data_IF_573177476740
#
_entry.id   IF_573177476740
#
_cell.length_a   1.000
_cell.length_b   1.000
_cell.length_c   1.000
_cell.angle_alpha   90.00
_cell.angle_beta   90.00
_cell.angle_gamma   90.00
#
_symmetry.space_group_name_H-M   'P 1'
#
loop_
_entity.id
_entity.type
_entity.pdbx_description
1 polymer ?
#
# COMPACT_ATOMS: atom_id res chain seq x y z
N UNK A 1 32.21 -5.32 13.11
CA UNK A 1 31.29 -4.83 12.05
C UNK A 1 29.62 -5.68 11.99
N UNK A 2 29.21 -4.62 11.79
CA UNK A 2 27.87 -5.12 11.94
C UNK A 2 27.35 -6.27 10.99
N UNK A 3 27.17 -7.89 10.74
CA UNK A 3 26.39 -8.47 10.11
C UNK A 3 25.49 -7.35 9.41
N UNK A 4 25.35 -7.87 7.90
CA UNK A 4 24.40 -7.31 7.06
C UNK A 4 23.20 -8.69 7.15
N UNK A 5 22.28 -8.07 7.77
CA UNK A 5 21.11 -8.76 7.55
C UNK A 5 20.27 -9.25 6.24
N UNK A 6 20.29 -10.61 6.30
CA UNK A 6 19.87 -11.54 5.60
C UNK A 6 17.75 -11.69 5.44
N UNK A 7 17.56 -11.11 3.75
CA UNK A 7 16.02 -11.08 3.84
C UNK A 7 15.86 -12.24 3.39
N UNK A 8 15.60 -13.40 3.38
CA UNK A 8 15.51 -14.64 2.63
C UNK A 8 13.71 -14.33 2.00
N UNK A 9 13.98 -13.52 0.68
CA UNK A 9 13.08 -13.52 -0.77
C UNK A 9 13.72 -14.66 -1.91
N UNK A 10 12.25 -15.65 -2.31
CA UNK A 10 11.93 -16.36 -2.86
C UNK A 10 10.72 -16.43 -3.78
N UNK A 11 10.92 -16.21 -5.42
CA UNK A 11 9.84 -16.00 -6.51
C UNK A 11 9.13 -17.47 -6.04
N UNK A 12 9.60 -18.25 -5.50
CA UNK A 12 9.05 -19.85 -5.70
C UNK A 12 8.32 -20.22 -4.12
N UNK A 13 8.27 -19.02 -3.40
CA UNK A 13 7.89 -19.25 -1.99
C UNK A 13 6.89 -17.78 -1.80
N UNK A 14 5.97 -18.49 -2.25
CA UNK A 14 4.62 -16.74 -2.37
C UNK A 14 4.70 -15.74 -1.06
N UNK A 15 4.79 -16.83 0.36
CA UNK A 15 5.13 -16.19 1.50
C UNK A 15 5.66 -15.63 1.37
N UNK A 16 7.32 -15.76 0.91
CA UNK A 16 8.19 -15.10 1.04
C UNK A 16 8.24 -13.66 0.05
N UNK A 17 7.61 -13.45 -1.07
CA UNK A 17 7.82 -12.40 -2.13
C UNK A 17 7.80 -10.75 -1.39
N UNK A 18 7.89 -10.36 -2.25
CA UNK A 18 7.71 -8.58 -2.16
C UNK A 18 7.14 -7.45 -2.72
N UNK A 19 6.44 -6.98 -2.79
CA UNK A 19 5.83 -6.35 -3.34
C UNK A 19 6.09 -4.59 -3.19
N UNK A 20 7.18 -4.37 -4.17
CA UNK A 20 7.69 -2.87 -3.47
C UNK A 20 8.05 -1.90 -2.69
N UNK A 21 8.15 -1.13 -1.89
CA UNK A 21 8.38 -0.38 -0.91
C UNK A 21 7.90 -0.74 0.29
N UNK A 22 8.66 -0.61 1.21
CA UNK A 22 9.09 -1.24 2.53
C UNK A 22 8.57 -2.77 2.99
N UNK A 23 7.74 -3.36 1.70
CA UNK A 23 7.89 -4.89 1.84
C UNK A 23 8.87 -5.96 2.56
N UNK A 24 10.03 -5.28 2.69
CA UNK A 24 11.58 -5.96 3.73
C UNK A 24 11.16 -5.71 4.77
N UNK A 25 10.46 -4.31 5.28
CA UNK A 25 10.37 -4.58 6.88
C UNK A 25 9.35 -5.54 7.48
N UNK A 26 9.07 -5.73 8.68
CA UNK A 26 7.94 -6.28 9.49
C UNK A 26 7.04 -5.42 9.02
N UNK A 27 5.65 -6.43 8.64
CA UNK A 27 4.43 -5.95 8.45
C UNK A 27 3.83 -4.33 9.19
N UNK A 28 3.40 -3.43 8.75
CA UNK A 28 3.36 -2.04 9.37
C UNK A 28 2.30 -2.30 10.42
N UNK A 29 1.85 -1.90 11.74
CA UNK A 29 0.96 -1.62 12.69
C UNK A 29 -0.10 -0.53 12.10
N UNK A 30 -1.17 -0.35 12.47
CA UNK A 30 -2.49 0.70 12.31
C UNK A 30 -1.47 2.05 12.44
N UNK A 31 -0.79 2.24 13.45
CA UNK A 31 -0.22 3.35 13.41
C UNK A 31 1.17 4.01 12.72
N UNK A 32 1.81 2.38 12.07
CA UNK A 32 2.85 3.07 11.14
C UNK A 32 2.00 3.48 10.09
N UNK A 33 0.91 2.76 8.77
CA UNK A 33 0.35 2.77 8.37
C UNK A 33 -0.51 4.19 8.12
N UNK A 34 -1.27 5.17 9.64
CA UNK A 34 -1.40 6.39 9.56
C UNK A 34 -0.41 7.16 9.45
N UNK A 35 1.23 7.28 10.14
CA UNK A 35 1.85 7.93 9.60
C UNK A 35 2.12 8.00 8.11
N UNK A 36 1.92 6.79 7.35
CA UNK A 36 2.14 7.02 5.83
C UNK A 36 1.16 7.78 5.08
N UNK A 37 0.01 8.08 5.58
CA UNK A 37 -1.29 8.67 5.27
C UNK A 37 -0.88 10.40 5.48
N UNK A 38 -0.45 10.76 6.91
CA UNK A 38 -0.01 11.88 7.15
C UNK A 38 0.81 12.45 6.75
N UNK A 39 1.90 11.55 6.31
CA UNK A 39 3.19 12.03 5.61
C UNK A 39 2.38 12.32 3.69
N UNK A 40 1.64 11.37 3.33
CA UNK A 40 1.27 11.83 2.24
C UNK A 40 0.22 13.06 2.10
N UNK A 41 -0.96 13.27 3.11
CA UNK A 41 -1.58 14.73 3.21
C UNK A 41 -0.51 15.77 3.25
N UNK A 42 0.98 15.80 3.90
CA UNK A 42 1.69 16.53 4.38
C UNK A 42 2.40 17.27 3.02
N UNK A 43 2.14 15.90 2.07
CA UNK A 43 3.38 16.49 1.26
C UNK A 43 2.27 17.58 -0.12
N UNK A 44 0.93 17.38 0.38
CA UNK A 44 0.23 18.17 -0.38
C UNK A 44 -0.68 17.09 -1.63
N UNK A 45 -0.37 15.48 -1.44
CA UNK A 45 -0.65 14.71 -3.04
C UNK A 45 -1.57 14.21 -2.53
N UNK A 46 -2.38 13.51 -3.18
CA UNK A 46 -3.68 12.95 -3.57
C UNK A 46 -3.77 11.54 -3.29
N UNK A 47 -4.27 11.05 -1.78
CA UNK A 47 -4.39 9.70 -1.37
C UNK A 47 -5.71 8.91 -2.36
N UNK A 48 -4.82 7.81 -2.86
CA UNK A 48 -5.55 7.13 -3.56
C UNK A 48 -5.26 5.37 -2.82
N UNK A 49 -6.30 4.25 -3.00
CA UNK A 49 -6.21 2.91 -2.17
C UNK A 49 -6.92 2.37 -3.96
N UNK A 50 -6.05 1.05 -3.97
CA UNK A 50 -6.24 0.13 -5.12
C UNK A 50 -6.37 -1.31 -4.44
N UNK A 51 -6.51 -2.38 -5.22
CA UNK A 51 -6.98 -3.46 -4.34
C UNK A 51 -6.74 -4.56 -6.03
N UNK A 52 -5.96 -5.56 -5.46
CA UNK A 52 -6.41 -6.85 -6.22
C UNK A 52 -5.96 -8.00 -6.00
N UNK A 53 -6.62 -9.32 -6.33
CA UNK A 53 -6.20 -10.44 -6.27
C UNK A 53 -4.64 -11.00 -6.13
N UNK A 54 -4.12 -11.56 -5.04
CA UNK A 54 -2.92 -12.12 -5.42
C UNK A 54 -2.24 -12.68 -6.49
N UNK A 55 -3.03 -13.20 -7.29
CA UNK A 55 -2.66 -14.01 -8.57
C UNK A 55 -2.16 -12.76 -9.29
N UNK A 56 -2.90 -11.47 -9.37
CA UNK A 56 -2.43 -10.25 -10.35
C UNK A 56 -1.60 -9.36 -9.25
N UNK A 57 -0.88 -9.79 -8.50
CA UNK A 57 0.08 -8.89 -7.31
C UNK A 57 1.22 -8.08 -8.35
N UNK A 58 1.46 -8.87 -9.69
CA UNK A 58 2.90 -8.35 -10.60
C UNK A 58 2.56 -7.73 -11.46
N UNK A 59 1.06 -7.22 -11.58
CA UNK A 59 0.43 -6.41 -12.71
C UNK A 59 0.51 -5.07 -12.66
N UNK A 60 0.73 -4.17 -13.59
CA UNK A 60 0.46 -2.74 -14.07
C UNK A 60 -0.73 -1.90 -13.07
N UNK A 61 -1.70 -2.13 -13.29
CA UNK A 61 -2.77 -1.90 -13.16
C UNK A 61 -3.66 -3.04 -11.71
N UNK A 62 -4.20 -2.54 -10.73
CA UNK A 62 -4.96 -2.76 -10.00
C UNK A 62 -6.37 -2.27 -9.92
N UNK A 63 -7.47 -2.45 -9.20
CA UNK A 63 -8.54 -2.31 -9.05
C UNK A 63 -8.81 -0.86 -8.06
N UNK A 64 -9.21 0.70 -8.66
CA UNK A 64 -8.86 1.60 -8.12
C UNK A 64 -10.60 1.43 -6.57
N UNK A 65 -10.34 1.68 -5.63
CA UNK A 65 -11.52 1.88 -5.00
C UNK A 65 -12.04 3.44 -4.89
N UNK A 66 -13.33 3.17 -5.21
CA UNK A 66 -13.69 4.64 -5.57
C UNK A 66 -13.02 5.86 -6.64
N UNK A 67 -12.76 6.68 -5.95
CA UNK A 67 -11.91 7.52 -6.76
C UNK A 67 -10.62 7.99 -6.19
N UNK A 68 -9.29 8.32 -6.17
CA UNK A 68 -8.58 8.67 -5.37
C UNK A 68 -9.22 10.21 -4.32
N UNK A 69 -8.68 10.46 -3.58
CA UNK A 69 -9.58 11.51 -2.79
C UNK A 69 -8.64 12.98 -2.43
N UNK A 70 -8.94 13.38 -3.33
CA UNK A 70 -8.70 14.77 -4.58
C UNK A 70 -8.61 16.08 -3.55
N UNK A 71 -7.15 16.29 -2.64
CA UNK A 71 -8.09 17.40 -1.74
C UNK A 71 -7.74 17.20 -0.52
N UNK A 72 -8.56 15.87 0.12
CA UNK A 72 -8.96 14.91 1.58
C UNK A 72 -7.48 15.79 2.31
N UNK A 73 -7.73 15.71 3.24
CA UNK A 73 -6.73 15.94 4.28
C UNK A 73 -6.91 15.56 5.66
N UNK A 74 -8.05 15.21 6.14
CA UNK A 74 -8.86 14.00 7.08
C UNK A 74 -8.14 12.63 6.80
N UNK A 75 -7.38 12.72 8.00
CA UNK A 75 -6.30 11.08 8.38
C UNK A 75 -7.62 10.05 8.39
N UNK A 76 -8.11 10.10 9.14
CA UNK A 76 -9.17 9.10 9.92
C UNK A 76 -10.59 8.98 8.97
N UNK A 77 -10.46 9.94 7.73
CA UNK A 77 -11.82 9.31 6.56
C UNK A 77 -11.04 8.65 5.83
N UNK A 78 -9.65 8.89 6.05
CA UNK A 78 -8.54 8.40 4.59
C UNK A 78 -8.53 6.56 5.02
N UNK A 79 -7.97 6.57 6.41
CA UNK A 79 -7.99 5.30 7.12
C UNK A 79 -9.23 5.07 7.07
N UNK A 80 -10.44 5.09 7.25
CA UNK A 80 -11.61 4.58 7.06
C UNK A 80 -11.96 3.86 5.71
N UNK A 81 -12.13 4.75 4.61
CA UNK A 81 -12.11 4.39 3.70
C UNK A 81 -10.70 3.22 3.19
N UNK A 82 -9.41 3.06 3.53
CA UNK A 82 -8.59 2.06 3.54
C UNK A 82 -9.25 0.70 4.11
N UNK A 83 -9.78 0.99 5.50
CA UNK A 83 -10.56 -0.13 5.98
C UNK A 83 -11.42 -1.06 5.61
N UNK A 84 -12.48 0.35 4.88
CA UNK A 84 -13.97 0.12 3.98
C UNK A 84 -13.10 -1.18 3.07
N UNK A 85 -11.98 -0.94 2.20
CA UNK A 85 -11.74 -1.37 1.23
C UNK A 85 -11.22 -2.70 1.29
N UNK A 86 -10.76 -3.05 2.65
CA UNK A 86 -10.42 -4.41 3.68
C UNK A 86 -11.68 -5.45 3.40
N UNK A 87 -12.09 -4.61 4.19
CA UNK A 87 -13.62 -5.43 4.61
C UNK A 87 -14.47 -5.62 3.74
N UNK A 88 -14.60 -4.99 2.02
CA UNK A 88 -15.65 -5.38 0.75
C UNK A 88 -14.65 -5.94 -0.11
N UNK A 89 -13.07 -6.29 0.48
CA UNK A 89 -11.90 -7.07 -1.25
C UNK A 89 -11.64 -8.60 -0.14
N UNK A 90 -12.14 -9.46 0.51
CA UNK A 90 -11.53 -10.61 1.62
C UNK A 90 -10.61 -10.84 0.82
N UNK A 91 -9.03 -11.16 1.38
CA UNK A 91 -8.17 -12.06 0.36
C UNK A 91 -7.31 -10.72 -0.95
N UNK A 92 -7.61 -9.44 -1.43
CA UNK A 92 -7.21 -9.19 -2.09
C UNK A 92 -5.59 -8.41 -0.93
N UNK A 93 -4.50 -8.22 -1.76
CA UNK A 93 -3.68 -7.20 -1.59
C UNK A 93 -4.11 -5.72 -1.75
N UNK A 94 -4.12 -5.06 -0.64
CA UNK A 94 -4.38 -3.46 -0.92
C UNK A 94 -3.60 -2.75 -0.81
N UNK A 95 -3.28 -1.52 -1.56
CA UNK A 95 -2.11 -0.58 -1.45
C UNK A 95 -2.27 0.56 -0.99
N UNK A 96 -1.79 1.32 -0.41
CA UNK A 96 -1.87 2.98 -0.43
C UNK A 96 -0.94 3.68 -1.32
N UNK A 97 -1.43 4.74 -2.30
CA UNK A 97 -0.86 5.52 -2.89
C UNK A 97 -1.37 7.02 -2.69
N UNK A 98 0.05 7.71 -2.88
CA UNK A 98 -0.28 9.23 -3.02
C UNK A 98 0.26 10.00 -4.30
N UNK A 99 -1.20 10.39 -5.15
CA UNK A 99 -0.55 10.70 -6.46
C UNK A 99 0.00 12.61 -6.11
N UNK A 100 1.19 12.53 -6.63
CA UNK A 100 1.94 14.11 -7.17
C UNK A 100 1.77 14.39 -8.25
N UNK A 101 0.51 15.47 -8.10
CA UNK A 101 0.01 15.58 -9.72
C UNK A 101 0.73 16.98 -10.35
N UNK A 102 1.83 17.46 -9.89
CA UNK A 102 2.74 18.57 -10.21
C UNK A 102 3.88 17.32 -11.06
N UNK A 103 4.65 16.70 -10.80
CA UNK A 103 5.40 15.68 -11.24
C UNK A 103 4.16 14.55 -11.96
N UNK A 104 3.33 14.44 -12.13
CA UNK A 104 2.31 13.11 -12.91
C UNK A 104 2.99 11.72 -12.46
N UNK A 105 3.30 11.87 -11.07
CA UNK A 105 3.53 10.35 -11.06
C UNK A 105 2.54 9.99 -9.31
N UNK A 106 2.93 8.29 -9.10
CA UNK A 106 2.53 8.06 -7.98
C UNK A 106 3.96 8.78 -7.07
N UNK A 107 3.87 9.39 -6.44
CA UNK A 107 5.30 9.90 -5.36
C UNK A 107 5.06 8.61 -3.88
N UNK A 108 4.03 8.21 -3.91
CA UNK A 108 4.22 7.19 -2.45
C UNK A 108 3.01 5.84 -2.94
N UNK A 109 3.54 4.52 -2.96
CA UNK A 109 2.59 2.97 -3.49
C UNK A 109 3.51 2.26 -2.28
N UNK A 110 2.81 1.77 -1.52
CA UNK A 110 2.75 0.72 -0.58
C UNK A 110 1.63 -0.20 -0.59
N UNK A 111 2.00 -1.68 -0.32
CA UNK A 111 0.91 -2.94 -0.10
C UNK A 111 0.85 -2.42 1.73
N UNK A 112 -0.78 -2.35 2.24
CA UNK A 112 -0.62 -2.06 3.52
C UNK A 112 -1.69 -3.19 4.29
N UNK A 113 -2.04 -3.89 3.17
CA UNK A 113 -2.58 -5.04 4.21
C UNK A 113 -2.45 -6.19 2.49
N UNK A 114 -2.00 -7.51 3.02
CA UNK A 114 -1.76 -8.55 2.28
C UNK A 114 -2.98 -9.28 2.30
N UNK A 115 -3.55 -9.68 1.02
CA UNK A 115 -4.26 -11.34 0.68
C UNK A 115 -3.18 -12.27 1.18
N UNK A 116 -3.88 -13.49 0.72
CA UNK A 116 -3.30 -14.86 1.19
C UNK A 116 -2.37 -15.12 -0.13
N UNK A 117 -1.47 -15.38 -0.03
CA UNK A 117 -0.16 -15.63 -1.23
C UNK A 117 -0.44 -16.59 -2.14
N UNK A 118 -0.35 -16.94 -3.24
CA UNK A 118 -0.67 -17.87 -4.34
C UNK A 118 0.28 -18.27 -5.19
#
# INVERSE_FOLDING_TARGET
>A
MSNVQDYPSRLSDPTSRKMGTFSYLPEMTPEEIRKQVEWIVKNGWNPAIEHTEPEHASDYYWYMWKLPMFGETDVDAILAELEACHEANPGNHIRLIGYDNFTQSQGANMVVYRGDPV
#
